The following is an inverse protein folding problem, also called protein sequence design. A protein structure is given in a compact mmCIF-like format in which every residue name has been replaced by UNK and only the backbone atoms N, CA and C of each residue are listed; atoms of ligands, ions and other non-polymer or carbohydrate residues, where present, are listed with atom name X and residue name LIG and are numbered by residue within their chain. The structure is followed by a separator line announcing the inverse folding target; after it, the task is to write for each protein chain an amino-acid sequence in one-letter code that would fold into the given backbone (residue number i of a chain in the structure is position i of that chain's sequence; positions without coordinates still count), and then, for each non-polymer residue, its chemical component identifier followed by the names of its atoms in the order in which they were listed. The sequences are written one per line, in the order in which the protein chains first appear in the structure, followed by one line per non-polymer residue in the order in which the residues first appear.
data_IF_205421224812
#
_entry.id   IF_205421224812
#
_cell.length_a   1.000
_cell.length_b   1.000
_cell.length_c   1.000
_cell.angle_alpha   90.00
_cell.angle_beta   90.00
_cell.angle_gamma   90.00
#
_symmetry.space_group_name_H-M   'P 1'
#
loop_
_entity.id
_entity.type
_entity.pdbx_description
1 polymer ?
#
# COMPACT_ATOMS: atom_id res chain seq x y z
N UNK A 1 11.40 -6.68 -26.71
CA UNK A 1 11.67 -6.96 -25.17
C UNK A 1 10.35 -8.19 -25.07
N UNK A 2 10.73 -9.43 -24.24
CA UNK A 2 9.94 -10.97 -24.11
C UNK A 2 9.48 -10.42 -22.83
N UNK A 3 7.95 -11.03 -22.74
CA UNK A 3 6.65 -11.31 -21.92
C UNK A 3 6.99 -12.40 -21.53
N UNK A 4 6.77 -12.66 -20.14
CA UNK A 4 6.43 -14.23 -19.51
C UNK A 4 5.34 -14.23 -18.56
N UNK A 5 4.18 -15.13 -18.38
CA UNK A 5 3.63 -14.68 -17.27
C UNK A 5 3.08 -16.40 -16.97
N UNK A 6 3.37 -16.02 -15.27
CA UNK A 6 3.06 -16.92 -14.29
C UNK A 6 1.98 -16.61 -13.30
N UNK A 7 0.98 -17.52 -13.04
CA UNK A 7 -0.09 -17.23 -12.09
C UNK A 7 0.87 -17.50 -10.63
N UNK A 8 0.31 -16.79 -9.57
CA UNK A 8 0.42 -17.29 -8.07
C UNK A 8 -0.77 -17.53 -7.34
N UNK A 9 -0.22 -18.48 -6.24
CA UNK A 9 -1.18 -18.31 -5.43
C UNK A 9 -1.08 -18.23 -3.83
N UNK A 10 -1.01 -17.68 -3.18
CA UNK A 10 -0.12 -17.43 -1.67
C UNK A 10 -1.67 -17.88 -0.48
N UNK A 11 -1.36 -18.79 0.29
CA UNK A 11 -2.00 -18.78 1.51
C UNK A 11 -1.75 -17.86 2.66
N UNK A 12 -2.57 -17.56 2.73
CA UNK A 12 -2.40 -16.75 4.45
C UNK A 12 -2.40 -17.91 5.48
N UNK A 13 -1.57 -17.94 6.65
CA UNK A 13 -2.05 -19.01 8.08
C UNK A 13 -3.27 -18.59 8.68
N UNK A 14 -4.02 -17.79 8.51
CA UNK A 14 -5.31 -17.50 8.59
C UNK A 14 -5.83 -16.38 7.89
N UNK A 15 -7.27 -17.34 7.32
CA UNK A 15 -8.39 -15.83 6.46
C UNK A 15 -8.36 -14.59 7.43
N UNK A 16 -7.96 -13.75 6.20
CA UNK A 16 -8.31 -12.27 6.96
C UNK A 16 -9.72 -12.15 6.98
N UNK A 17 -10.31 -11.41 8.12
CA UNK A 17 -11.58 -10.76 8.03
C UNK A 17 -11.67 -9.34 7.43
N UNK A 18 -12.01 -9.19 6.49
CA UNK A 18 -12.53 -8.26 5.22
C UNK A 18 -14.39 -7.96 5.64
N UNK A 19 -14.25 -6.74 4.86
CA UNK A 19 -15.56 -6.40 5.09
C UNK A 19 -16.62 -7.46 3.41
N UNK A 20 -15.68 -7.79 2.78
CA UNK A 20 -16.19 -8.64 1.92
C UNK A 20 -16.28 -10.22 2.26
N UNK A 21 -15.94 -10.77 3.61
CA UNK A 21 -15.98 -11.74 4.10
C UNK A 21 -14.37 -12.31 4.69
N UNK A 22 -14.22 -13.74 4.68
CA UNK A 22 -13.33 -14.42 4.75
C UNK A 22 -12.38 -14.22 3.67
N UNK A 23 -10.88 -13.73 3.88
CA UNK A 23 -10.04 -13.69 2.63
C UNK A 23 -9.18 -14.80 2.97
N UNK A 24 -9.15 -15.90 2.24
CA UNK A 24 -8.05 -16.78 2.55
C UNK A 24 -6.44 -16.64 1.98
N UNK A 25 -6.36 -16.39 1.07
CA UNK A 25 -5.31 -16.82 -0.57
C UNK A 25 -4.96 -14.62 -0.76
N UNK A 26 -3.84 -15.13 -1.00
CA UNK A 26 -3.83 -13.78 -2.39
C UNK A 26 -2.88 -14.56 -3.27
N UNK A 27 -3.88 -14.26 -4.65
CA UNK A 27 -3.62 -14.19 -5.98
C UNK A 27 -3.14 -13.42 -6.99
N UNK A 28 -2.32 -13.59 -8.10
CA UNK A 28 -1.91 -12.68 -8.70
C UNK A 28 -1.25 -13.57 -10.18
N UNK A 29 -0.49 -12.67 -10.73
CA UNK A 29 0.22 -12.94 -12.09
C UNK A 29 1.62 -12.09 -11.47
N UNK A 30 2.91 -12.71 -12.05
CA UNK A 30 4.14 -12.60 -11.66
C UNK A 30 4.39 -12.57 -13.68
N UNK A 31 4.92 -11.16 -13.80
CA UNK A 31 5.86 -11.23 -14.97
C UNK A 31 6.78 -11.15 -15.41
N UNK A 32 7.84 -11.94 -15.97
CA UNK A 32 8.77 -11.38 -16.35
C UNK A 32 9.01 -10.94 -17.74
N UNK A 33 10.15 -9.92 -17.51
CA UNK A 33 10.21 -9.11 -19.33
C UNK A 33 11.35 -9.77 -19.64
N UNK A 34 12.17 -9.64 -20.68
CA UNK A 34 13.89 -9.95 -21.13
C UNK A 34 14.01 -9.03 -22.14
N UNK A 35 14.66 -8.33 -22.00
CA UNK A 35 14.95 -7.42 -23.07
C UNK A 35 16.49 -8.23 -24.34
N UNK A 36 16.58 -7.42 -25.37
CA UNK A 36 17.94 -8.39 -26.31
C UNK A 36 18.82 -8.92 -25.93
N UNK A 37 19.61 -7.90 -24.83
CA UNK A 37 20.91 -8.06 -23.64
C UNK A 37 20.38 -9.27 -22.60
N UNK A 38 19.00 -9.68 -22.42
CA UNK A 38 19.46 -10.69 -21.98
C UNK A 38 18.96 -10.21 -20.43
N UNK A 39 18.92 -9.09 -20.24
CA UNK A 39 18.66 -8.16 -18.46
C UNK A 39 17.19 -8.80 -18.58
N UNK A 40 17.08 -8.97 -17.09
CA UNK A 40 15.37 -9.48 -17.17
C UNK A 40 15.11 -8.77 -15.79
N UNK A 41 13.44 -8.26 -15.68
CA UNK A 41 12.61 -7.66 -14.82
C UNK A 41 11.56 -7.97 -14.46
N UNK A 42 11.27 -8.03 -13.35
CA UNK A 42 9.91 -8.57 -12.71
C UNK A 42 9.21 -7.80 -12.08
N UNK A 43 8.00 -7.83 -12.73
CA UNK A 43 6.43 -7.40 -12.00
C UNK A 43 5.40 -8.23 -11.39
N UNK A 44 4.46 -8.11 -11.04
CA UNK A 44 3.29 -8.62 -10.07
C UNK A 44 2.27 -7.37 -10.05
N UNK A 45 1.38 -8.24 -11.20
CA UNK A 45 -0.10 -7.87 -11.37
C UNK A 45 -1.07 -8.55 -10.12
N UNK A 46 -1.48 -7.80 -9.39
CA UNK A 46 -2.23 -8.17 -8.13
C UNK A 46 -3.65 -7.75 -7.49
N UNK A 47 -4.24 -7.65 -8.96
CA UNK A 47 -5.73 -6.92 -8.37
C UNK A 47 -6.72 -6.91 -7.18
N UNK A 48 -7.35 -6.20 -6.94
CA UNK A 48 -8.47 -6.11 -5.99
C UNK A 48 -9.25 -5.59 -6.19
N UNK A 49 -10.13 -6.65 -6.62
CA UNK A 49 -11.81 -6.34 -6.99
C UNK A 49 -12.56 -5.27 -6.19
N UNK A 50 -12.55 -5.63 -5.17
CA UNK A 50 -13.33 -4.44 -3.99
C UNK A 50 -12.89 -3.37 -3.60
N UNK A 51 -11.79 -2.92 -3.96
CA UNK A 51 -11.06 -1.73 -3.69
C UNK A 51 -11.02 -0.83 -4.93
N UNK A 52 -12.02 -1.95 -6.28
CA UNK A 52 -12.26 -0.94 -7.64
C UNK A 52 -11.36 -1.02 -8.65
N UNK A 53 -10.23 -1.94 -8.24
CA UNK A 53 -9.19 -2.55 -9.61
C UNK A 53 -9.99 -3.37 -10.80
N UNK A 54 -9.81 -3.65 -11.38
CA UNK A 54 -9.94 -4.77 -12.74
C UNK A 54 -10.00 -6.22 -11.93
N UNK A 55 -10.38 -7.23 -12.32
CA UNK A 55 -10.29 -8.88 -11.79
C UNK A 55 -8.89 -8.83 -12.09
N UNK A 56 -8.70 -10.26 -11.67
CA UNK A 56 -7.48 -11.17 -11.86
C UNK A 56 -7.64 -11.83 -13.23
N UNK A 57 -8.83 -11.99 -13.42
CA UNK A 57 -9.62 -12.94 -14.79
C UNK A 57 -9.48 -11.92 -15.88
N UNK A 58 -9.50 -10.34 -16.09
CA UNK A 58 -9.35 -9.61 -16.75
C UNK A 58 -7.90 -8.98 -17.09
N UNK A 59 -6.96 -9.47 -15.38
CA UNK A 59 -6.11 -8.70 -15.63
C UNK A 59 -4.75 -10.12 -17.08
N UNK A 60 -5.32 -11.42 -16.02
CA UNK A 60 -5.25 -13.07 -16.97
C UNK A 60 -5.36 -12.69 -18.79
N UNK A 61 -6.59 -12.65 -19.29
CA UNK A 61 -7.09 -11.95 -20.64
C UNK A 61 -6.11 -10.87 -21.28
N UNK A 62 -5.92 -9.70 -20.37
CA UNK A 62 -5.13 -8.91 -20.72
C UNK A 62 -3.42 -9.56 -21.04
N UNK A 63 -3.08 -9.75 -20.04
CA UNK A 63 -1.79 -10.14 -20.05
C UNK A 63 -1.46 -11.30 -21.44
N UNK A 64 -2.42 -12.29 -21.46
CA UNK A 64 -2.58 -13.34 -22.43
C UNK A 64 -2.52 -12.95 -23.67
N UNK A 65 -3.38 -11.71 -24.24
CA UNK A 65 -3.22 -11.14 -25.60
C UNK A 65 -2.28 -10.06 -25.57
N UNK A 66 -1.28 -9.73 -24.59
CA UNK A 66 -0.19 -8.96 -24.69
C UNK A 66 0.66 -9.64 -25.81
N UNK A 67 0.95 -9.02 -26.98
CA UNK A 67 2.16 -9.43 -27.90
C UNK A 67 3.42 -10.41 -26.90
N UNK A 68 3.50 -11.23 -27.01
CA UNK A 68 5.22 -11.90 -26.13
C UNK A 68 6.11 -10.86 -26.87
N UNK A 69 6.58 -10.35 -28.48
CA UNK A 69 7.33 -9.81 -28.30
C UNK A 69 6.52 -8.23 -28.40
N UNK A 70 7.11 -7.38 -27.74
CA UNK A 70 6.94 -5.62 -27.59
C UNK A 70 7.61 -4.67 -27.40
N UNK A 71 7.55 -3.32 -27.49
CA UNK A 71 8.32 -2.19 -27.74
C UNK A 71 7.95 -1.87 -26.22
N UNK A 72 8.50 -1.05 -25.41
CA UNK A 72 8.63 -0.69 -24.18
C UNK A 72 7.68 0.74 -24.20
N UNK A 73 7.36 1.56 -25.33
CA UNK A 73 6.60 2.39 -25.62
C UNK A 73 4.96 2.20 -25.72
N UNK A 74 4.72 0.57 -25.95
CA UNK A 74 3.32 0.10 -25.74
C UNK A 74 2.45 -0.03 -24.43
N UNK A 75 3.45 0.23 -23.47
CA UNK A 75 2.73 0.16 -22.24
C UNK A 75 1.82 1.36 -22.04
N UNK A 76 2.41 2.21 -22.70
CA UNK A 76 1.46 3.56 -22.71
C UNK A 76 0.00 3.25 -23.11
N UNK A 77 -0.29 2.30 -23.66
CA UNK A 77 -1.72 1.67 -24.62
C UNK A 77 -2.41 1.31 -23.20
N UNK A 78 -1.49 0.84 -22.12
CA UNK A 78 -2.40 -0.21 -20.76
C UNK A 78 -3.43 1.10 -20.37
N UNK A 79 -5.25 0.46 -20.63
CA UNK A 79 -5.96 1.47 -20.30
C UNK A 79 -6.04 1.49 -18.64
N UNK A 80 -6.42 2.77 -18.17
CA UNK A 80 -6.86 2.94 -16.63
C UNK A 80 -7.72 2.41 -16.11
N UNK A 81 -8.59 1.07 -16.80
CA UNK A 81 -9.41 0.57 -16.32
C UNK A 81 -8.45 -0.97 -15.94
N UNK A 82 -7.59 -0.87 -16.47
CA UNK A 82 -6.33 -2.05 -15.10
C UNK A 82 -5.01 -1.63 -14.60
N UNK A 83 -5.81 -0.84 -12.98
CA UNK A 83 -4.70 -0.38 -12.83
C UNK A 83 -3.47 -1.02 -12.03
N UNK A 84 -3.79 -2.34 -11.73
CA UNK A 84 -2.73 -3.51 -11.49
C UNK A 84 -2.07 -4.05 -12.30
N UNK A 85 -2.33 -3.78 -13.24
CA UNK A 85 -1.11 -4.06 -14.72
C UNK A 85 -0.74 -2.77 -14.98
N UNK A 86 -1.04 -1.85 -14.86
CA UNK A 86 -0.02 -0.80 -14.98
C UNK A 86 0.91 -0.81 -13.99
N UNK A 87 0.88 -1.19 -13.06
CA UNK A 87 1.95 -1.23 -11.65
C UNK A 87 3.18 -2.04 -12.04
N UNK A 88 1.80 -3.57 -12.35
CA UNK A 88 3.14 -4.49 -12.59
C UNK A 88 4.23 -4.79 -13.79
N UNK A 89 3.48 -4.11 -14.90
CA UNK A 89 4.29 -3.84 -16.69
C UNK A 89 5.28 -2.96 -16.52
N UNK A 90 4.72 -1.59 -15.37
CA UNK A 90 6.05 -0.85 -14.97
C UNK A 90 7.23 -1.31 -14.26
N UNK A 91 6.76 -2.06 -12.86
CA UNK A 91 7.79 -2.56 -12.63
C UNK A 91 8.25 -3.45 -12.92
N UNK A 92 8.43 -4.53 -14.19
CA UNK A 92 9.17 -5.39 -14.53
C UNK A 92 9.86 -4.67 -15.59
N UNK A 93 9.40 -3.25 -16.53
CA UNK A 93 10.30 -2.89 -17.39
C UNK A 93 11.44 -1.69 -16.20
N UNK A 94 10.86 -1.32 -15.42
CA UNK A 94 12.21 -0.53 -14.22
C UNK A 94 13.28 -1.15 -14.07
N UNK A 95 13.64 -2.36 -13.59
CA UNK A 95 14.79 -3.18 -13.81
C UNK A 95 15.44 -2.98 -14.83
N UNK A 96 14.60 -3.74 -16.05
CA UNK A 96 15.51 -3.40 -17.41
C UNK A 96 16.43 -1.92 -18.01
N UNK A 97 17.58 -2.02 -17.96
CA UNK A 97 18.44 -1.44 -18.23
C UNK A 97 18.30 -0.71 -19.57
N UNK A 98 17.31 -0.28 -20.40
CA UNK A 98 17.61 0.43 -21.74
C UNK A 98 17.86 1.94 -21.92
N UNK A 99 19.13 1.42 -22.75
CA UNK A 99 19.89 2.81 -22.80
C UNK A 99 19.02 3.64 -24.19
N UNK A 100 17.87 3.36 -24.23
CA UNK A 100 17.07 4.50 -25.02
C UNK A 100 15.88 4.51 -25.16
N UNK A 101 15.21 4.83 -23.69
CA UNK A 101 13.51 5.60 -23.90
C UNK A 101 13.61 6.42 -23.10
N UNK A 102 13.73 8.29 -24.15
CA UNK A 102 13.84 9.20 -23.15
C UNK A 102 12.40 9.13 -22.81
N UNK A 103 11.72 9.48 -21.42
CA UNK A 103 11.13 9.81 -20.38
C UNK A 103 10.30 8.67 -19.66
N UNK A 104 10.46 8.58 -18.27
CA UNK A 104 9.49 8.26 -17.43
C UNK A 104 10.11 6.54 -17.08
N UNK A 105 11.65 6.31 -17.37
CA UNK A 105 12.02 5.50 -16.34
C UNK A 105 12.40 5.52 -14.75
N UNK A 106 11.75 5.03 -13.80
CA UNK A 106 12.06 4.93 -12.35
C UNK A 106 13.03 5.03 -12.17
N UNK A 107 14.08 4.42 -13.15
CA UNK A 107 15.47 4.03 -12.79
C UNK A 107 16.27 5.79 -12.95
N UNK A 108 15.50 6.23 -14.04
CA UNK A 108 16.25 7.92 -13.98
C UNK A 108 16.08 9.16 -12.90
N UNK A 109 14.99 8.76 -12.31
CA UNK A 109 14.50 9.42 -10.73
C UNK A 109 14.89 9.02 -9.72
N UNK A 110 15.76 8.28 -9.80
CA UNK A 110 16.08 7.66 -8.65
C UNK A 110 18.25 7.40 -8.96
N UNK A 111 18.86 7.88 -9.80
CA UNK A 111 20.32 8.02 -9.83
C UNK A 111 20.66 9.50 -10.00
N UNK A 112 21.29 9.58 -8.78
CA UNK A 112 21.98 10.74 -8.07
C UNK A 112 22.72 10.86 -9.46
N UNK A 113 23.45 12.35 -9.67
CA UNK A 113 24.61 12.25 -10.41
C UNK A 113 25.91 11.90 -9.42
N UNK A 114 26.21 10.49 -10.01
CA UNK A 114 27.48 10.14 -9.34
C UNK A 114 27.72 8.62 -8.75
N UNK A 115 26.39 8.29 -8.63
CA UNK A 115 26.55 6.50 -8.61
C UNK A 115 26.73 5.97 -9.91
N UNK A 116 27.40 4.88 -9.54
CA UNK A 116 28.58 4.15 -10.28
C UNK A 116 27.32 2.92 -11.14
N UNK A 117 27.15 3.11 -12.89
CA UNK A 117 26.78 2.17 -13.49
C UNK A 117 27.46 0.57 -12.64
N UNK A 118 26.58 -0.68 -11.96
CA UNK A 118 27.13 -1.58 -11.46
C UNK A 118 26.44 -2.07 -10.55
N UNK A 119 25.49 -1.48 -9.45
CA UNK A 119 25.07 -1.81 -8.51
C UNK A 119 23.48 -1.63 -8.01
N UNK A 120 22.96 -1.82 -9.13
CA UNK A 120 21.63 -2.48 -9.44
C UNK A 120 21.11 -3.21 -8.89
N UNK A 121 21.35 -4.50 -8.51
CA UNK A 121 21.04 -5.31 -8.15
C UNK A 121 21.22 -5.94 -6.53
N UNK A 122 21.29 -4.62 -5.78
CA UNK A 122 21.31 -4.65 -4.30
C UNK A 122 19.90 -4.71 -3.97
N UNK A 123 19.31 -6.08 -3.30
CA UNK A 123 17.84 -6.20 -2.60
C UNK A 123 17.59 -4.19 -1.88
N UNK A 124 16.40 -3.76 -1.84
CA UNK A 124 16.62 -2.51 -1.48
C UNK A 124 16.55 -2.81 0.00
N UNK A 125 17.21 -1.35 0.82
CA UNK A 125 18.00 -1.56 2.09
C UNK A 125 16.18 -1.69 3.01
N UNK A 126 16.42 -2.92 3.49
CA UNK A 126 15.18 -3.26 4.01
C UNK A 126 14.94 -2.17 4.87
N UNK A 127 13.28 -1.31 5.13
CA UNK A 127 13.37 -0.13 5.60
C UNK A 127 13.11 -0.26 6.98
N UNK A 128 13.93 0.81 8.17
CA UNK A 128 14.39 0.84 9.32
C UNK A 128 12.88 0.32 9.94
N UNK A 129 12.87 -0.43 11.44
CA UNK A 129 11.74 -0.55 11.81
C UNK A 129 10.77 0.32 12.55
N UNK A 130 11.76 1.70 12.52
CA UNK A 130 11.02 3.04 12.58
C UNK A 130 10.32 3.94 11.64
N UNK A 131 10.13 3.43 10.61
CA UNK A 131 9.85 3.83 8.85
C UNK A 131 8.43 2.73 9.01
N UNK A 132 8.24 1.81 9.36
CA UNK A 132 6.96 0.61 9.26
C UNK A 132 6.67 0.69 10.33
N UNK A 133 4.95 0.83 10.38
CA UNK A 133 3.86 0.98 11.03
C UNK A 133 3.80 -1.08 11.18
N UNK A 134 3.71 -0.72 12.33
CA UNK A 134 3.82 -2.28 13.08
C UNK A 134 1.94 -2.61 13.52
N UNK A 135 1.71 -3.77 12.90
CA UNK A 135 0.39 -4.10 13.64
C UNK A 135 -0.09 -4.91 14.81
N UNK A 136 -1.02 -4.23 15.01
CA UNK A 136 -1.57 -4.82 16.86
C UNK A 136 -2.81 -5.77 16.24
N UNK A 137 -2.97 -6.82 16.68
CA UNK A 137 -3.77 -7.43 16.91
C UNK A 137 -4.91 -7.10 17.80
N UNK A 138 -6.31 -7.28 16.74
CA UNK A 138 -7.36 -6.91 17.24
C UNK A 138 -7.93 -7.39 18.82
N UNK A 139 -8.35 -6.88 19.12
CA UNK A 139 -9.06 -6.66 20.46
C UNK A 139 -8.07 -6.65 21.61
N UNK A 140 -8.21 -7.80 23.11
CA UNK A 140 -7.53 -7.58 23.90
C UNK A 140 -6.32 -8.01 23.87
N UNK A 141 -5.57 -8.74 22.84
CA UNK A 141 -4.29 -9.04 22.64
C UNK A 141 -3.58 -7.67 22.09
N UNK A 142 -3.98 -6.53 21.55
CA UNK A 142 -3.24 -5.80 21.15
C UNK A 142 -2.55 -5.06 22.87
N UNK A 143 -3.05 -5.52 24.00
CA UNK A 143 -2.41 -4.85 25.15
C UNK A 143 -0.89 -4.82 25.66
N UNK A 144 -0.71 -6.62 25.07
CA UNK A 144 0.65 -7.04 25.23
C UNK A 144 2.11 -7.18 24.25
N UNK A 145 0.79 -7.04 22.39
CA UNK A 145 1.85 -7.42 21.41
C UNK A 145 2.39 -6.27 21.02
N UNK A 146 2.39 -4.91 21.54
CA UNK A 146 2.96 -3.84 21.35
C UNK A 146 4.43 -3.53 21.90
N UNK A 147 4.86 -4.43 23.24
CA UNK A 147 6.42 -4.37 23.75
C UNK A 147 7.03 -5.02 22.80
N UNK A 148 7.42 -5.88 22.07
CA UNK A 148 7.77 -6.44 21.34
C UNK A 148 8.15 -5.91 20.28
N UNK A 149 7.40 -5.43 19.53
CA UNK A 149 7.41 -4.70 18.44
C UNK A 149 7.90 -3.05 18.98
N UNK A 150 8.04 -2.66 19.72
CA UNK A 150 8.51 -1.63 20.61
C UNK A 150 10.42 -1.69 20.49
N UNK A 151 10.49 -2.56 21.00
CA UNK A 151 11.83 -3.23 21.35
C UNK A 151 12.51 -3.71 19.91
N UNK A 152 12.08 -4.31 18.70
CA UNK A 152 12.32 -4.01 17.88
C UNK A 152 12.61 -2.80 16.86
N UNK A 153 12.29 -1.68 17.29
CA UNK A 153 12.32 0.14 17.05
C UNK A 153 11.20 -0.02 16.59
N UNK A 154 9.72 -0.27 16.59
CA UNK A 154 8.87 0.24 16.01
C UNK A 154 8.34 1.37 16.48
N UNK A 155 7.83 2.89 16.23
CA UNK A 155 6.95 3.74 17.04
C UNK A 155 5.68 3.86 16.61
N UNK A 156 5.40 3.75 15.05
CA UNK A 156 3.93 3.63 14.80
C UNK A 156 3.50 2.29 15.15
N UNK A 157 2.34 2.41 15.56
CA UNK A 157 1.11 1.27 15.92
C UNK A 157 -0.01 1.09 14.86
N UNK A 158 -0.52 0.45 14.04
CA UNK A 158 -2.07 0.08 13.83
C UNK A 158 -2.63 -0.64 14.57
N UNK A 159 -4.21 -0.35 14.87
CA UNK A 159 -4.89 -0.94 15.61
C UNK A 159 -6.25 -1.24 15.05
N UNK A 160 -6.68 -2.31 14.61
CA UNK A 160 -8.59 -2.48 13.98
C UNK A 160 -9.03 -1.96 14.52
N UNK A 161 -10.17 -1.73 14.40
CA UNK A 161 -11.48 -1.24 15.14
C UNK A 161 -12.60 -1.50 14.49
N UNK A 162 -13.61 -1.48 15.26
CA UNK A 162 -15.34 -2.05 14.16
C UNK A 162 -15.54 -3.35 14.51
N UNK A 163 -14.48 -4.25 15.33
CA UNK A 163 -14.99 -5.77 15.09
C UNK A 163 -15.59 -6.42 16.30
N UNK A 164 -16.00 -5.44 17.11
CA UNK A 164 -16.28 -5.59 18.07
C UNK A 164 -17.78 -4.63 18.88
N UNK A 165 -18.30 -4.52 19.79
CA UNK A 165 -19.19 -3.43 20.34
C UNK A 165 -18.49 -2.16 20.79
N UNK A 166 -19.12 -1.15 20.24
CA UNK A 166 -18.26 0.40 20.36
C UNK A 166 -17.75 0.61 22.10
N UNK A 167 -18.41 0.12 22.84
CA UNK A 167 -18.08 0.31 24.32
C UNK A 167 -17.00 -0.67 24.98
N UNK A 168 -17.03 -1.98 24.73
CA UNK A 168 -16.08 -2.88 24.72
C UNK A 168 -14.27 -2.27 23.79
N UNK A 169 -14.17 -1.68 23.06
CA UNK A 169 -13.59 -1.16 21.99
C UNK A 169 -12.91 -0.13 22.05
N UNK A 170 -13.60 0.84 23.13
CA UNK A 170 -13.50 2.12 23.81
C UNK A 170 -13.15 2.06 25.01
N UNK A 171 -13.66 1.20 25.80
CA UNK A 171 -12.81 0.55 27.18
C UNK A 171 -11.29 0.17 27.03
N UNK A 172 -11.45 -1.10 25.73
CA UNK A 172 -10.02 -1.15 25.49
C UNK A 172 -8.88 -0.70 24.94
N UNK A 173 -9.17 0.71 24.14
CA UNK A 173 -8.37 2.02 23.51
C UNK A 173 -8.06 2.51 25.06
N UNK A 174 -8.99 2.68 25.82
CA UNK A 174 -8.89 3.67 26.87
C UNK A 174 -7.42 3.01 28.11
N UNK A 175 -7.53 1.59 27.45
CA UNK A 175 -6.52 0.51 28.40
C UNK A 175 -5.20 0.92 27.54
N UNK A 176 -5.37 0.69 26.09
CA UNK A 176 -4.25 0.58 25.47
C UNK A 176 -3.57 1.96 25.14
N UNK A 177 -3.76 3.33 25.09
CA UNK A 177 -3.30 4.09 25.22
C UNK A 177 -2.87 4.88 26.75
N UNK A 178 -2.85 3.95 27.80
CA UNK A 178 -2.35 3.95 28.79
C UNK A 178 -1.02 3.35 28.93
N UNK A 179 -0.63 2.34 28.23
CA UNK A 179 0.42 1.38 28.70
C UNK A 179 1.60 1.44 27.26
N UNK A 180 0.55 2.28 26.23
CA UNK A 180 1.75 2.23 25.23
C UNK A 180 2.94 3.30 25.68
N UNK A 181 4.01 3.57 25.25
CA UNK A 181 4.89 4.79 25.35
C UNK A 181 4.22 6.14 24.79
N UNK A 182 4.67 7.35 25.55
CA UNK A 182 4.12 8.58 25.46
C UNK A 182 4.56 9.09 24.05
N UNK A 183 5.52 8.28 23.23
CA UNK A 183 6.07 8.98 21.98
C UNK A 183 5.61 7.83 20.95
N UNK A 184 4.53 7.13 21.03
CA UNK A 184 4.55 5.88 20.34
C UNK A 184 3.32 6.78 19.44
N UNK A 185 3.19 6.31 17.94
CA UNK A 185 2.29 6.65 17.39
C UNK A 185 0.99 5.58 17.34
N UNK A 186 -0.22 6.23 16.94
CA UNK A 186 -1.21 4.97 17.13
C UNK A 186 -2.09 5.68 15.99
N UNK A 187 -2.46 4.67 14.80
CA UNK A 187 -3.41 4.73 13.86
C UNK A 187 -4.70 3.72 14.25
N UNK A 188 -5.95 3.95 13.99
CA UNK A 188 -7.40 3.02 14.34
C UNK A 188 -7.84 3.05 12.91
N UNK A 189 -7.81 1.95 12.25
CA UNK A 189 -8.32 1.15 11.49
C UNK A 189 -9.42 0.56 11.07
N UNK A 190 -10.72 1.32 10.63
CA UNK A 190 -11.81 1.21 11.00
C UNK A 190 -12.58 0.10 9.40
N UNK A 191 -11.52 -0.12 8.36
CA UNK A 191 -11.51 -0.64 7.24
C UNK A 191 -13.50 -0.46 6.58
N UNK A 192 -14.01 1.27 6.81
CA UNK A 192 -15.34 1.41 6.75
C UNK A 192 -16.87 0.86 7.43
N UNK A 193 -15.93 0.27 8.56
CA UNK A 193 -17.15 -0.46 9.35
C UNK A 193 -18.32 0.25 10.26
N UNK A 194 -17.57 1.66 10.58
CA UNK A 194 -18.16 2.30 10.82
C UNK A 194 -19.96 3.15 11.10
N UNK A 195 -20.30 3.49 11.46
CA UNK A 195 -21.62 4.32 11.09
C UNK A 195 -21.16 5.68 11.62
N UNK A 196 -21.58 6.90 11.16
CA UNK A 196 -21.29 8.04 11.64
C UNK A 196 -21.34 8.79 13.08
N UNK A 197 -21.80 7.75 13.39
CA UNK A 197 -21.97 8.51 15.23
C UNK A 197 -21.20 8.06 15.77
N UNK A 198 -20.90 6.45 16.06
CA UNK A 198 -19.72 5.92 16.15
C UNK A 198 -18.27 6.55 15.56
N UNK A 199 -18.52 6.49 13.92
CA UNK A 199 -17.03 7.34 14.24
C UNK A 199 -16.98 8.76 14.67
N UNK A 200 -18.04 9.70 14.87
CA UNK A 200 -17.82 10.72 15.90
C UNK A 200 -17.37 10.18 17.44
N UNK A 201 -17.93 9.27 18.02
CA UNK A 201 -17.17 8.47 19.19
C UNK A 201 -16.01 8.38 19.06
N UNK A 202 -15.38 7.93 18.62
CA UNK A 202 -13.97 7.37 17.81
C UNK A 202 -13.66 8.93 17.56
N UNK A 203 -13.73 9.67 16.90
CA UNK A 203 -12.97 10.83 17.30
C UNK A 203 -12.76 11.39 18.44
N UNK A 204 -13.97 11.80 19.34
CA UNK A 204 -13.84 12.51 20.57
C UNK A 204 -12.93 11.72 21.71
N UNK A 205 -13.03 10.12 21.13
CA UNK A 205 -12.37 9.45 22.34
C UNK A 205 -10.74 9.62 21.92
N UNK A 206 -10.20 9.74 20.69
CA UNK A 206 -8.90 10.02 20.19
C UNK A 206 -8.29 11.39 20.40
N UNK A 207 -9.10 12.44 20.28
CA UNK A 207 -8.72 13.50 20.74
C UNK A 207 -8.32 14.38 22.41
N UNK A 208 -8.66 12.76 23.48
CA UNK A 208 -8.77 12.71 24.43
C UNK A 208 -7.43 11.96 24.87
N UNK A 209 -7.15 10.53 24.03
CA UNK A 209 -6.06 10.49 24.33
C UNK A 209 -4.66 10.78 24.35
N UNK A 210 -3.77 10.27 25.47
CA UNK A 210 -2.83 10.73 25.76
C UNK A 210 -1.68 10.47 25.19
N UNK A 211 -1.54 9.68 24.17
CA UNK A 211 -0.62 9.46 23.16
C UNK A 211 -0.83 10.26 22.02
N UNK A 212 0.05 10.20 20.74
CA UNK A 212 -0.44 11.01 19.61
C UNK A 212 -0.97 9.98 18.54
N UNK A 213 -2.66 10.22 18.55
CA UNK A 213 -3.25 9.73 17.34
C UNK A 213 -3.00 10.00 16.03
N UNK A 214 -2.32 9.69 15.41
CA UNK A 214 -2.00 9.90 13.95
C UNK A 214 -3.20 10.23 12.97
N UNK A 215 -4.57 8.80 12.69
CA UNK A 215 -5.40 9.40 12.32
C UNK A 215 -6.45 8.12 12.24
N UNK A 216 -7.40 8.21 11.85
CA UNK A 216 -8.56 7.60 11.96
C UNK A 216 -9.27 7.41 10.40
N UNK A 217 -8.56 5.78 10.03
CA UNK A 217 -8.65 5.23 8.92
C UNK A 217 -9.91 4.87 8.50
N UNK A 218 -10.48 5.53 7.18
CA UNK A 218 -11.86 4.95 6.81
C UNK A 218 -13.24 4.57 7.53
N UNK A 219 -13.38 5.29 8.55
CA UNK A 219 -14.13 5.24 9.27
C UNK A 219 -15.36 4.75 8.54
N UNK A 220 -15.76 5.25 7.59
CA UNK A 220 -17.31 4.76 7.00
C UNK A 220 -17.01 4.35 5.08
N UNK A 221 -17.79 3.29 4.74
CA UNK A 221 -18.28 2.74 3.85
C UNK A 221 -17.48 3.91 2.53
N UNK A 222 -17.07 3.80 1.95
CA UNK A 222 -16.60 4.58 0.55
C UNK A 222 -17.49 5.56 0.27
N UNK A 223 -18.64 4.83 -0.18
CA UNK A 223 -19.66 5.47 -0.67
C UNK A 223 -20.53 6.73 0.65
N UNK A 224 -20.19 7.04 2.00
CA UNK A 224 -20.53 7.86 2.63
C UNK A 224 -19.35 8.64 3.13
N UNK A 225 -18.27 8.29 2.91
CA UNK A 225 -16.95 9.17 3.14
C UNK A 225 -17.26 10.63 2.99
N UNK A 226 -17.04 10.78 1.64
CA UNK A 226 -16.81 12.06 1.15
C UNK A 226 -18.02 12.91 1.15
N UNK A 227 -19.09 12.42 1.40
CA UNK A 227 -20.31 13.12 1.72
C UNK A 227 -20.48 13.83 3.27
N UNK A 228 -19.21 12.73 4.22
CA UNK A 228 -19.38 12.77 5.98
C UNK A 228 -18.58 13.58 6.35
N UNK A 229 -17.12 13.66 5.14
CA UNK A 229 -16.20 14.43 6.13
C UNK A 229 -16.25 16.28 5.91
N UNK A 230 -17.12 17.24 4.67
CA UNK A 230 -17.67 18.43 5.45
C UNK A 230 -18.34 18.31 6.37
N UNK A 231 -19.10 17.80 6.76
CA UNK A 231 -19.93 17.92 7.94
C UNK A 231 -19.50 18.21 9.54
N UNK A 232 -18.08 16.87 9.62
CA UNK A 232 -17.16 16.61 10.81
C UNK A 232 -16.20 17.86 10.51
N UNK A 233 -16.18 18.51 9.57
CA UNK A 233 -15.06 19.49 9.55
C UNK A 233 -14.69 20.57 11.06
N UNK A 234 -13.71 20.38 11.64
CA UNK A 234 -13.78 21.25 12.53
C UNK A 234 -14.63 20.96 14.02
N UNK A 235 -14.81 19.86 13.71
CA UNK A 235 -15.22 19.12 14.94
C UNK A 235 -14.47 18.12 15.69
N UNK A 236 -13.54 18.18 15.19
CA UNK A 236 -11.96 16.84 15.83
C UNK A 236 -11.13 17.40 15.47
N UNK A 237 -9.96 17.47 15.87
CA UNK A 237 -8.27 17.67 16.14
C UNK A 237 -7.74 16.45 15.25
N UNK A 238 -8.44 15.13 15.46
CA UNK A 238 -7.75 13.73 15.05
C UNK A 238 -8.03 13.90 13.27
N UNK A 239 -6.75 13.21 12.81
CA UNK A 239 -6.58 13.60 11.06
C UNK A 239 -7.88 12.56 10.39
N UNK A 240 -8.66 12.31 9.56
CA UNK A 240 -8.87 11.48 8.95
C UNK A 240 -8.42 10.92 7.71
N UNK A 241 -7.97 9.62 7.61
CA UNK A 241 -7.65 9.46 6.36
C UNK A 241 -8.09 8.40 5.52
N UNK A 242 -8.20 8.14 4.17
CA UNK A 242 -8.91 7.61 3.33
C UNK A 242 -7.65 6.43 2.52
N UNK A 243 -8.55 5.16 2.93
CA UNK A 243 -7.95 4.09 2.19
C UNK A 243 -8.86 3.31 1.08
N UNK A 244 -9.99 3.13 1.18
CA UNK A 244 -11.01 2.25 0.52
C UNK A 244 -11.15 3.27 -0.74
N UNK A 245 -11.47 4.20 -0.20
CA UNK A 245 -12.22 5.56 -1.09
C UNK A 245 -11.15 5.55 -2.17
N UNK A 246 -9.85 5.79 -2.01
CA UNK A 246 -8.93 6.12 -2.82
C UNK A 246 -7.66 5.03 -3.09
N UNK A 247 -8.01 3.87 -3.65
CA UNK A 247 -7.23 2.40 -4.02
C UNK A 247 -6.91 2.90 -5.24
N UNK A 248 -7.36 3.47 -6.26
CA UNK A 248 -7.07 3.45 -7.51
C UNK A 248 -6.59 4.94 -8.03
N UNK A 249 -5.65 5.35 -8.91
CA UNK A 249 -5.76 7.00 -9.19
C UNK A 249 -6.72 7.34 -9.80
N UNK A 250 -7.98 7.07 -10.02
CA UNK A 250 -9.06 8.08 -10.43
C UNK A 250 -10.05 7.46 -9.55
N UNK A 251 -9.58 6.91 -8.42
CA UNK A 251 -10.68 6.97 -6.92
C UNK A 251 -9.93 8.24 -6.17
N UNK A 252 -8.60 8.10 -6.64
CA UNK A 252 -7.66 9.50 -5.51
C UNK A 252 -7.95 10.71 -5.82
N UNK A 253 -8.51 10.86 -7.67
CA UNK A 253 -8.35 12.23 -8.06
C UNK A 253 -9.74 12.78 -7.79
N UNK A 254 -10.96 12.11 -7.49
CA UNK A 254 -12.12 12.17 -7.48
C UNK A 254 -12.35 12.41 -5.82
N UNK A 255 -11.73 11.97 -5.06
CA UNK A 255 -11.56 12.05 -3.88
C UNK A 255 -10.57 14.21 -3.51
N UNK A 256 -9.65 13.55 -4.24
CA UNK A 256 -9.22 15.12 -3.91
C UNK A 256 -9.95 16.30 -4.51
N UNK A 257 -10.99 16.33 -5.96
CA UNK A 257 -11.65 17.18 -5.94
C UNK A 257 -12.81 17.84 -5.17
N UNK A 258 -12.74 16.57 -3.79
CA UNK A 258 -13.63 16.87 -2.87
C UNK A 258 -13.60 17.31 -1.66
N UNK A 259 -12.03 16.69 -1.38
CA UNK A 259 -11.87 17.43 0.22
C UNK A 259 -10.49 17.58 0.16
N UNK A 260 -9.69 17.92 -1.07
CA UNK A 260 -8.59 18.72 -1.62
C UNK A 260 -7.38 17.76 -0.07
N UNK A 261 -6.77 18.60 0.40
CA UNK A 261 -5.76 18.80 1.51
C UNK A 261 -6.15 18.38 2.60
N UNK A 262 -7.85 17.89 2.65
CA UNK A 262 -8.55 17.78 4.38
C UNK A 262 -8.06 16.61 5.04
N UNK A 263 -7.74 15.72 4.80
CA UNK A 263 -7.63 14.51 4.74
C UNK A 263 -6.49 13.82 4.51
N UNK A 264 -5.80 12.43 5.19
CA UNK A 264 -4.42 11.76 4.57
C UNK A 264 -4.93 11.15 3.55
N UNK A 265 -4.23 10.76 3.07
CA UNK A 265 -4.40 9.56 1.32
C UNK A 265 -3.78 8.22 1.96
N UNK A 266 -4.35 7.04 2.32
CA UNK A 266 -3.23 6.08 2.41
C UNK A 266 -3.97 5.28 0.93
N UNK A 267 -1.85 5.07 0.29
CA UNK A 267 -1.96 4.64 -1.54
C UNK A 267 -1.51 3.52 -1.30
N UNK A 268 -2.20 2.37 -1.93
CA UNK A 268 -1.50 1.10 -2.41
C UNK A 268 -1.01 0.96 -3.91
N UNK A 269 0.06 1.42 -3.57
CA UNK A 269 0.91 1.47 -5.22
C UNK A 269 0.55 0.41 -6.31
N UNK A 270 0.80 -0.97 -5.54
CA UNK A 270 0.40 -2.57 -6.50
C UNK A 270 -0.90 -2.74 -6.84
N UNK A 271 -1.64 -1.27 -6.39
CA UNK A 271 -3.40 -1.50 -7.19
C UNK A 271 -3.77 0.23 -7.89
N UNK A 272 -2.63 1.25 -7.38
CA UNK A 272 -3.04 2.45 -7.72
C UNK A 272 -3.15 2.94 -9.00
N UNK A 273 -2.26 2.30 -9.89
CA UNK A 273 -2.20 2.42 -11.51
C UNK A 273 -0.37 2.52 -11.62
N UNK A 274 -0.73 3.58 -12.83
CA UNK A 274 1.15 4.04 -13.11
C UNK A 274 1.52 5.02 -11.83
N UNK A 275 2.59 4.44 -11.02
CA UNK A 275 3.35 4.36 -10.53
C UNK A 275 4.03 6.35 -10.65
N UNK A 276 4.60 6.60 -12.00
CA UNK A 276 5.09 7.94 -12.04
C UNK A 276 3.37 9.03 -12.25
N UNK A 277 2.29 8.77 -12.48
CA UNK A 277 1.46 9.37 -12.77
C UNK A 277 0.93 9.96 -11.07
N UNK A 278 0.74 8.89 -10.34
CA UNK A 278 0.83 8.92 -8.47
C UNK A 278 1.63 9.94 -8.22
N UNK A 279 2.93 9.61 -8.28
CA UNK A 279 3.77 10.05 -7.55
C UNK A 279 4.05 11.93 -8.42
N UNK A 280 3.48 12.24 -9.04
CA UNK A 280 3.46 13.29 -9.79
C UNK A 280 2.08 14.34 -9.28
N UNK A 281 1.16 13.33 -9.24
CA UNK A 281 -0.40 14.11 -8.67
C UNK A 281 0.09 14.04 -7.13
N UNK A 282 0.94 13.28 -6.42
CA UNK A 282 0.95 13.40 -4.86
C UNK A 282 1.75 15.30 -4.83
N UNK A 283 3.22 15.19 -5.01
CA UNK A 283 4.01 16.29 -5.60
C UNK A 283 2.97 17.32 -6.06
N UNK A 284 2.48 17.69 -7.17
CA UNK A 284 1.78 18.57 -7.57
C UNK A 284 0.49 19.42 -6.36
N UNK A 285 0.04 18.62 -6.07
CA UNK A 285 -1.02 18.74 -4.91
C UNK A 285 -0.50 19.12 -3.42
N UNK A 286 0.99 18.32 -3.24
CA UNK A 286 1.47 18.56 -2.03
C UNK A 286 0.55 17.68 -0.78
N UNK A 287 -0.07 16.25 -1.29
CA UNK A 287 -0.51 15.41 -0.33
C UNK A 287 0.00 15.13 0.62
N UNK A 288 -1.04 14.63 1.83
CA UNK A 288 -0.36 14.37 2.76
C UNK A 288 -0.78 12.74 2.90
N UNK A 289 0.68 11.75 2.33
CA UNK A 289 0.05 10.66 2.08
C UNK A 289 1.21 9.26 2.85
N UNK A 290 0.33 8.39 3.25
CA UNK A 290 0.67 6.98 3.51
C UNK A 290 1.29 5.98 2.65
N UNK A 291 2.06 5.50 2.52
CA UNK A 291 2.31 4.09 1.35
C UNK A 291 2.01 3.30 2.18
N UNK A 292 1.02 2.34 1.68
CA UNK A 292 0.70 1.07 2.65
C UNK A 292 0.51 -0.39 1.28
N UNK A 293 0.94 -1.67 2.00
CA UNK A 293 0.51 -2.85 1.27
C UNK A 293 -0.58 -3.29 0.52
N UNK A 294 -0.62 -4.13 -0.52
CA UNK A 294 -1.99 -4.53 -1.19
C UNK A 294 -1.52 -6.03 -0.86
N UNK A 295 -1.04 -6.27 -0.04
CA UNK A 295 -0.41 -7.82 0.27
C UNK A 295 0.16 -8.41 -0.39
N UNK A 296 0.85 -7.62 -1.34
CA UNK A 296 1.62 -7.94 -2.72
C UNK A 296 3.23 -8.99 -2.06
N UNK A 297 3.22 -9.76 -3.26
CA UNK A 297 4.55 -10.43 -3.02
C UNK A 297 5.75 -9.98 -2.69
N UNK A 298 6.92 -10.13 -2.40
CA UNK A 298 8.03 -9.36 -2.18
C UNK A 298 8.66 -8.43 -3.71
N UNK A 299 8.32 -9.59 -4.66
CA UNK A 299 8.43 -8.59 -5.98
C UNK A 299 7.64 -7.38 -6.27
N UNK A 300 6.42 -7.41 -5.93
CA UNK A 300 5.58 -6.58 -5.98
C UNK A 300 5.99 -5.06 -5.02
N UNK A 301 6.42 -5.92 -3.39
CA UNK A 301 6.76 -5.10 -2.29
C UNK A 301 7.79 -4.11 -2.75
N UNK A 302 9.00 -4.73 -3.09
CA UNK A 302 10.10 -4.33 -3.64
C UNK A 302 9.68 -2.64 -4.61
N UNK A 303 9.18 -3.08 -5.51
CA UNK A 303 8.88 -1.97 -5.89
C UNK A 303 8.30 -0.70 -5.56
N UNK A 304 7.32 -1.13 -4.53
CA UNK A 304 6.39 -0.56 -4.08
C UNK A 304 7.29 0.96 -2.64
N UNK A 305 8.36 -0.24 -2.39
CA UNK A 305 9.17 0.47 -1.59
C UNK A 305 10.04 1.41 -2.32
N UNK A 306 10.43 1.15 -3.28
CA UNK A 306 11.25 2.06 -4.31
C UNK A 306 10.89 3.01 -4.80
N UNK A 307 9.11 2.84 -4.75
CA UNK A 307 8.44 3.69 -4.81
C UNK A 307 8.25 4.73 -3.39
N UNK A 308 8.18 4.23 -2.75
CA UNK A 308 8.20 5.07 -1.42
C UNK A 308 9.39 5.46 -0.77
N UNK A 309 10.73 5.55 -1.75
CA UNK A 309 11.93 6.37 -1.03
C UNK A 309 11.88 7.34 -2.24
N UNK A 310 11.68 7.44 -3.52
CA UNK A 310 11.09 8.58 -4.44
C UNK A 310 10.09 9.48 -3.85
N UNK A 311 9.16 9.15 -3.20
CA UNK A 311 8.67 9.77 -2.49
C UNK A 311 9.23 10.56 -0.95
N UNK A 312 9.77 9.96 0.03
CA UNK A 312 10.88 10.83 0.27
C UNK A 312 11.53 11.87 0.16
N UNK A 313 12.45 10.95 -0.80
CA UNK A 313 13.58 11.95 -1.56
C UNK A 313 12.82 13.16 -2.26
N UNK A 314 11.68 13.47 -2.35
CA UNK A 314 11.29 14.37 -3.09
C UNK A 314 9.85 14.97 -1.87
N UNK A 315 10.61 14.80 -0.53
CA UNK A 315 9.71 15.41 0.75
C UNK A 315 8.41 14.90 1.17
N UNK A 316 7.96 14.30 0.50
CA UNK A 316 6.69 13.61 0.66
C UNK A 316 6.70 12.39 1.45
N UNK A 317 5.28 11.85 2.07
CA UNK A 317 5.14 11.11 2.50
C UNK A 317 6.03 10.47 3.66
N UNK A 318 6.44 11.50 4.46
CA UNK A 318 7.08 11.05 6.03
C UNK A 318 6.39 10.48 7.01
N UNK A 319 5.15 9.95 6.96
CA UNK A 319 4.79 9.00 7.50
C UNK A 319 5.47 7.35 7.79
N UNK A 320 5.34 6.70 8.98
CA UNK A 320 5.81 5.45 8.69
C UNK A 320 4.77 4.78 7.80
N UNK A 321 5.37 3.58 7.04
CA UNK A 321 4.81 2.82 5.78
C UNK A 321 4.66 1.80 6.52
N UNK A 322 2.80 1.56 5.65
CA UNK A 322 1.86 0.27 5.73
C UNK A 322 2.73 -0.78 5.42
N UNK A 323 4.09 -1.33 4.95
CA UNK A 323 3.92 -2.61 4.88
C UNK A 323 4.69 -3.58 5.64
N UNK A 324 4.10 -3.67 6.97
CA UNK A 324 4.18 -4.63 7.89
C UNK A 324 3.62 -6.21 8.11
N UNK A 325 3.64 -5.95 6.53
CA UNK A 325 2.32 -7.32 6.39
C UNK A 325 2.91 -9.35 6.06
N UNK A 326 4.56 -8.92 6.32
CA UNK A 326 5.22 -11.00 5.30
C UNK A 326 4.60 -11.64 6.28
N UNK A 327 4.23 -11.31 7.53
CA UNK A 327 3.97 -12.63 8.41
C UNK A 327 2.44 -13.07 8.43
N UNK A 328 1.96 -12.68 7.77
CA UNK A 328 0.91 -12.89 7.11
C UNK A 328 0.38 -14.42 6.12
N UNK A 329 1.92 -14.80 5.48
CA UNK A 329 1.90 -15.66 4.45
C UNK A 329 2.47 -17.11 5.23
N UNK A 330 2.38 -17.98 4.50
CA UNK A 330 2.76 -19.64 4.49
C UNK A 330 3.83 -19.90 4.11
N UNK A 331 3.93 -19.26 3.14
CA UNK A 331 5.53 -19.98 2.00
C UNK A 331 6.53 -18.66 2.52
N UNK A 332 7.66 -19.00 1.91
CA UNK A 332 8.86 -18.40 2.47
C UNK A 332 9.86 -17.75 1.32
N UNK A 333 8.71 -17.31 0.91
CA UNK A 333 9.26 -16.29 -0.18
C UNK A 333 9.66 -14.68 -0.14
N UNK A 334 9.61 -14.35 0.86
CA UNK A 334 10.12 -13.16 2.08
C UNK A 334 11.92 -13.48 1.63
N UNK A 335 12.07 -14.50 1.48
CA UNK A 335 13.99 -14.87 1.74
C UNK A 335 14.23 -15.34 0.29
N UNK A 336 13.60 -15.14 -0.60
CA UNK A 336 13.86 -15.91 -1.96
C UNK A 336 14.16 -14.80 -2.62
N UNK A 337 14.93 -14.80 -3.87
CA UNK A 337 15.21 -13.81 -5.15
C UNK A 337 13.90 -13.56 -5.83
N UNK A 338 13.73 -12.80 -6.44
CA UNK A 338 12.64 -12.88 -8.04
C UNK A 338 12.75 -13.82 -8.60
N UNK A 339 13.76 -14.66 -9.04
CA UNK A 339 14.27 -15.25 -9.96
C UNK A 339 13.82 -16.85 -9.34
N UNK A 340 14.10 -16.63 -8.26
CA UNK A 340 13.86 -17.85 -7.21
C UNK A 340 12.41 -17.96 -6.80
N UNK A 341 11.82 -16.86 -6.99
CA UNK A 341 10.27 -16.91 -6.68
C UNK A 341 9.65 -17.39 -8.16
N UNK A 342 10.16 -17.17 -9.35
CA UNK A 342 9.83 -17.28 -10.78
C UNK A 342 9.85 -18.73 -10.48
N UNK A 343 10.91 -19.35 -10.61
CA UNK A 343 11.16 -20.61 -11.26
C UNK A 343 10.60 -21.99 -10.03
N UNK A 344 9.70 -21.37 -9.08
CA UNK A 344 8.89 -22.11 -8.30
C UNK A 344 7.18 -22.37 -8.78
N UNK A 345 6.75 -21.93 -9.85
CA UNK A 345 5.74 -21.49 -10.45
C UNK A 345 5.40 -22.03 -11.76
#
# INVERSE_FOLDING_TARGET
MHLAVRSYCRPFHQPLRTAHGPWGQRAGLLLRFEDERGQVGFGEVAPLPWFGTETLAAARDFCDRWPQQFSPTMLNFIPDTLPACQFGFSAALCLIKTASIPTYSLSQALLQPGEREGQMLVQPPQPDPREICALLPAGQAALNSWQPLWQRGHRTFKWKIGVATVEAELSLFQKLVKVLPATAQLRLDANGGLTPQVAAAWLQACDRAPVPIEFLEQPLPPEMMLDWLPKIKGQCQTAIALDESVATFQQLQQAYERVENQVIYVLKPAIAGWPHRLLDFCLRHQLDVVLSSALETPIGRDHALRLAQMFWAKGIAKRALGFGVAHWFVDNWEVLSPEAIWQQL
#
